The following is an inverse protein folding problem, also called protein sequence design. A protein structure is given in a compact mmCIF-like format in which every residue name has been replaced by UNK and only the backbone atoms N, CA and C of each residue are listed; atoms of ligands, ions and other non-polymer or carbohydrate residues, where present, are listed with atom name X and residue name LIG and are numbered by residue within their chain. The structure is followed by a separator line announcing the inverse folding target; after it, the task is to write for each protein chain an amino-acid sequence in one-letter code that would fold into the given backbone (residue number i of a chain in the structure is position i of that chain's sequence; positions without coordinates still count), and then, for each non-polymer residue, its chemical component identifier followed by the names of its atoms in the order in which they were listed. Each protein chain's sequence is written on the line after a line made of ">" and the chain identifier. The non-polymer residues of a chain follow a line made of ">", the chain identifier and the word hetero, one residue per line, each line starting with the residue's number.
data_IF_798050171408
#
_entry.id   IF_798050171408
#
_cell.length_a   1.000
_cell.length_b   1.000
_cell.length_c   1.000
_cell.angle_alpha   90.00
_cell.angle_beta   90.00
_cell.angle_gamma   90.00
#
_symmetry.space_group_name_H-M   'P 1'
#
loop_
_entity.id
_entity.type
_entity.pdbx_description
1 polymer ?
#
# COMPACT_ATOMS: atom_id res chain seq x y z
N UNK A 1 -23.75 -36.21 -41.45
CA UNK A 1 -24.09 -35.22 -40.10
C UNK A 1 -22.90 -34.63 -39.57
N UNK A 2 -22.00 -33.70 -40.31
CA UNK A 2 -20.90 -32.96 -39.67
C UNK A 2 -21.62 -31.30 -40.07
N UNK A 3 -22.85 -31.06 -39.83
CA UNK A 3 -22.79 -29.45 -40.44
C UNK A 3 -23.16 -28.48 -39.40
N UNK A 4 -22.41 -28.45 -37.89
CA UNK A 4 -22.60 -27.46 -37.01
C UNK A 4 -21.17 -27.15 -36.27
N UNK A 5 -20.22 -26.33 -37.43
CA UNK A 5 -19.68 -26.12 -36.55
C UNK A 5 -19.66 -24.20 -36.98
N UNK A 6 -19.93 -23.73 -35.45
CA UNK A 6 -20.54 -21.95 -35.73
C UNK A 6 -18.96 -21.64 -36.21
N UNK A 7 -19.62 -20.61 -37.63
CA UNK A 7 -18.67 -19.85 -38.16
C UNK A 7 -17.88 -18.76 -37.17
N UNK A 8 -16.77 -18.52 -36.62
CA UNK A 8 -16.03 -18.23 -35.81
C UNK A 8 -15.96 -16.75 -36.55
N UNK A 9 -16.45 -15.95 -36.43
CA UNK A 9 -16.54 -14.82 -36.75
C UNK A 9 -15.03 -13.68 -36.13
N UNK A 10 -14.08 -12.96 -36.65
CA UNK A 10 -12.94 -12.16 -36.49
C UNK A 10 -13.60 -11.69 -34.45
N UNK A 11 -15.30 -10.89 -34.72
CA UNK A 11 -15.51 -10.34 -33.51
C UNK A 11 -15.81 -11.25 -32.31
N UNK A 12 -16.03 -12.53 -32.74
CA UNK A 12 -15.56 -13.75 -31.17
C UNK A 12 -13.94 -13.93 -31.27
N UNK A 13 -13.08 -13.82 -31.85
CA UNK A 13 -11.63 -14.18 -31.45
C UNK A 13 -11.86 -12.71 -30.65
N UNK A 14 -11.85 -11.58 -31.16
CA UNK A 14 -11.59 -10.32 -30.59
C UNK A 14 -12.55 -10.26 -28.94
N UNK A 15 -13.37 -10.51 -29.05
CA UNK A 15 -14.41 -11.06 -27.56
C UNK A 15 -13.52 -11.72 -26.64
N UNK A 16 -13.37 -12.97 -27.31
CA UNK A 16 -12.22 -13.96 -26.23
C UNK A 16 -11.27 -13.04 -25.99
N UNK A 17 -10.73 -12.65 -26.76
CA UNK A 17 -9.38 -11.87 -26.28
C UNK A 17 -9.17 -10.48 -25.56
N UNK A 18 -10.49 -10.09 -25.33
CA UNK A 18 -11.08 -8.92 -24.67
C UNK A 18 -11.31 -9.55 -23.04
N UNK A 19 -12.44 -10.94 -23.31
CA UNK A 19 -12.75 -10.92 -22.19
C UNK A 19 -11.46 -12.14 -21.36
N UNK A 20 -10.19 -12.68 -22.15
CA UNK A 20 -9.69 -13.38 -21.77
C UNK A 20 -8.40 -12.47 -20.93
N UNK A 21 -7.86 -11.61 -21.26
CA UNK A 21 -7.13 -10.53 -21.05
C UNK A 21 -7.91 -9.36 -19.92
N UNK A 22 -9.36 -9.43 -19.61
CA UNK A 22 -9.65 -8.76 -18.24
C UNK A 22 -9.73 -10.20 -17.47
N UNK A 23 -10.03 -10.96 -17.22
CA UNK A 23 -9.84 -12.23 -16.15
C UNK A 23 -8.21 -12.25 -16.38
N UNK A 24 -7.21 -12.67 -17.35
CA UNK A 24 -5.88 -12.65 -16.95
C UNK A 24 -5.88 -11.37 -15.74
N UNK A 25 -5.78 -10.15 -16.09
CA UNK A 25 -5.67 -8.98 -15.32
C UNK A 25 -6.41 -8.87 -14.16
N UNK A 26 -7.42 -9.63 -13.57
CA UNK A 26 -7.92 -9.72 -12.26
C UNK A 26 -7.46 -10.54 -11.61
N UNK A 27 -7.10 -12.01 -12.43
CA UNK A 27 -6.10 -12.67 -11.56
C UNK A 27 -4.98 -12.51 -10.86
N UNK A 28 -4.54 -11.38 -11.99
CA UNK A 28 -2.92 -10.67 -11.57
C UNK A 28 -2.87 -10.11 -10.77
N UNK A 29 -4.25 -8.91 -10.50
CA UNK A 29 -4.64 -8.08 -9.34
C UNK A 29 -5.22 -8.76 -8.07
N UNK A 30 -5.83 -9.69 -8.12
CA UNK A 30 -6.21 -10.56 -6.96
C UNK A 30 -4.83 -11.52 -6.57
N UNK A 31 -3.88 -12.47 -7.20
CA UNK A 31 -3.02 -12.69 -6.74
C UNK A 31 -2.28 -12.82 -5.76
N UNK A 32 -1.66 -12.81 -4.57
CA UNK A 32 -1.31 -13.09 -3.22
C UNK A 32 -2.32 -12.25 -2.29
N UNK A 33 -3.36 -11.45 -2.45
CA UNK A 33 -4.25 -10.74 -1.39
C UNK A 33 -5.10 -12.27 -1.12
N UNK A 34 -5.79 -11.36 0.38
CA UNK A 34 -7.51 -12.30 0.84
C UNK A 34 -8.12 -11.95 -0.13
N UNK A 35 -8.30 -12.09 -0.94
CA UNK A 35 -9.30 -12.01 -1.85
C UNK A 35 -9.17 -13.03 -2.67
N UNK A 36 -8.32 -13.77 -2.84
CA UNK A 36 -8.18 -15.67 -3.14
C UNK A 36 -8.82 -16.15 -2.22
N UNK A 37 -8.36 -15.89 -1.30
CA UNK A 37 -9.41 -16.95 0.25
C UNK A 37 -10.66 -16.72 -0.09
N UNK A 38 -10.75 -15.87 -0.13
CA UNK A 38 -12.48 -15.54 0.11
C UNK A 38 -13.26 -15.74 -1.37
N UNK A 39 -12.28 -16.05 -2.41
CA UNK A 39 -12.85 -16.91 -3.72
C UNK A 39 -13.22 -18.44 -3.17
N UNK A 40 -11.96 -18.83 -2.72
CA UNK A 40 -12.07 -20.24 -2.54
C UNK A 40 -13.33 -20.56 -1.37
N UNK A 41 -13.40 -19.76 -0.49
CA UNK A 41 -14.69 -19.49 0.45
C UNK A 41 -15.80 -20.01 -0.42
N UNK A 42 -15.92 -19.01 -1.01
CA UNK A 42 -17.24 -18.66 -2.01
C UNK A 42 -17.49 -19.89 -2.45
N UNK A 43 -16.21 -20.76 -3.35
CA UNK A 43 -16.40 -21.94 -3.95
C UNK A 43 -17.04 -22.59 -3.26
N UNK A 44 -16.27 -23.20 -2.26
CA UNK A 44 -16.50 -23.77 -1.13
C UNK A 44 -18.06 -24.31 -0.44
N UNK A 45 -18.55 -22.73 -0.49
CA UNK A 45 -19.99 -22.95 0.14
C UNK A 45 -20.77 -22.92 -1.27
N UNK A 46 -20.66 -22.69 -2.69
CA UNK A 46 -21.34 -23.62 -3.67
C UNK A 46 -21.08 -25.06 -4.10
N UNK A 47 -20.23 -25.45 -3.67
CA UNK A 47 -19.91 -26.84 -3.53
C UNK A 47 -20.70 -27.73 -2.83
N UNK A 48 -20.88 -27.28 -1.27
CA UNK A 48 -21.68 -27.62 -0.24
C UNK A 48 -23.15 -27.31 -0.46
N UNK A 49 -23.09 -26.15 -1.29
CA UNK A 49 -25.07 -25.88 -1.47
C UNK A 49 -25.59 -27.23 -2.39
N UNK A 50 -24.16 -27.72 -3.58
CA UNK A 50 -25.17 -28.33 -4.64
C UNK A 50 -24.72 -30.09 -3.88
N UNK A 51 -24.15 -30.17 -2.42
CA UNK A 51 -23.90 -31.69 -2.26
C UNK A 51 -25.04 -31.72 -1.44
N UNK A 52 -25.48 -30.66 -0.39
CA UNK A 52 -26.15 -30.53 0.49
C UNK A 52 -28.17 -30.38 -0.46
N UNK A 53 -28.39 -29.79 -1.83
CA UNK A 53 -29.31 -30.51 -2.35
C UNK A 53 -29.41 -31.66 -2.94
N UNK A 54 -28.38 -32.36 -3.48
CA UNK A 54 -27.80 -33.88 -3.27
C UNK A 54 -28.26 -35.00 -1.96
N UNK A 55 -28.02 -34.51 -1.23
CA UNK A 55 -28.34 -35.38 -0.25
C UNK A 55 -29.67 -34.76 0.78
N UNK A 56 -30.23 -34.05 0.20
CA UNK A 56 -31.75 -33.93 0.68
C UNK A 56 -32.05 -32.98 2.11
N UNK A 57 -30.09 -31.92 2.26
CA UNK A 57 -30.66 -31.67 3.81
C UNK A 57 -31.32 -30.14 3.57
N UNK A 58 -32.54 -30.52 3.57
CA UNK A 58 -33.63 -29.20 3.33
C UNK A 58 -33.25 -27.98 4.26
N UNK A 59 -32.96 -27.92 5.64
CA UNK A 59 -32.44 -27.01 6.89
C UNK A 59 -30.89 -25.91 6.22
N UNK A 60 -30.32 -27.29 5.98
CA UNK A 60 -28.65 -26.83 5.67
C UNK A 60 -28.96 -25.78 3.43
N UNK A 61 -29.78 -26.44 3.11
CA UNK A 61 -29.96 -25.66 1.50
C UNK A 61 -31.06 -24.82 2.01
N UNK A 62 -31.09 -24.46 2.79
CA UNK A 62 -31.69 -23.21 3.19
C UNK A 62 -31.30 -21.81 3.67
N UNK A 63 -30.34 -22.38 4.76
CA UNK A 63 -29.28 -21.60 5.25
C UNK A 63 -28.49 -20.86 4.53
N UNK A 64 -27.71 -21.68 3.85
CA UNK A 64 -26.58 -21.31 2.37
C UNK A 64 -27.55 -20.63 1.45
N UNK A 65 -28.71 -21.24 1.04
CA UNK A 65 -29.39 -20.18 -0.51
C UNK A 65 -29.84 -19.01 0.19
N UNK A 66 -30.13 -18.68 1.61
CA UNK A 66 -29.96 -17.51 2.22
C UNK A 66 -28.97 -16.45 2.33
N UNK A 67 -28.18 -17.51 2.32
CA UNK A 67 -26.77 -16.82 2.18
C UNK A 67 -26.57 -16.28 0.93
N UNK A 68 -26.30 -17.02 0.39
CA UNK A 68 -26.25 -17.06 -1.05
C UNK A 68 -27.09 -15.95 -1.97
N UNK A 69 -28.40 -16.27 -1.82
CA UNK A 69 -29.33 -14.54 -1.73
C UNK A 69 -28.65 -13.31 -1.53
N UNK A 70 -28.05 -13.27 -0.45
CA UNK A 70 -27.60 -12.41 -0.04
C UNK A 70 -26.61 -11.55 0.00
N UNK A 71 -25.48 -12.54 -1.15
CA UNK A 71 -24.66 -12.38 -1.15
C UNK A 71 -23.87 -11.25 -1.77
N UNK A 72 -24.90 -10.38 -2.62
CA UNK A 72 -23.85 -9.23 -2.99
C UNK A 72 -24.01 -8.09 -2.01
N UNK A 73 -24.76 -8.17 -0.90
CA UNK A 73 -24.75 -7.50 0.63
C UNK A 73 -23.51 -8.12 1.09
N UNK A 74 -23.85 -9.26 1.59
CA UNK A 74 -22.05 -9.96 2.30
C UNK A 74 -20.55 -9.22 1.46
N UNK A 75 -20.61 -9.56 -0.01
CA UNK A 75 -19.87 -9.21 -0.61
C UNK A 75 -19.19 -7.41 -0.16
N UNK A 76 -20.33 -6.94 -0.57
CA UNK A 76 -20.07 -5.03 -0.37
C UNK A 76 -19.51 -4.86 1.07
N UNK A 77 -19.86 -5.51 2.22
CA UNK A 77 -19.14 -5.62 3.60
C UNK A 77 -18.23 -5.71 4.11
N UNK A 78 -17.80 -6.78 3.08
CA UNK A 78 -16.70 -7.84 3.14
C UNK A 78 -15.41 -6.59 2.57
N UNK A 79 -15.80 -6.69 1.34
CA UNK A 79 -15.31 -5.82 0.40
C UNK A 79 -14.91 -4.58 0.28
N UNK A 80 -15.95 -3.82 1.64
CA UNK A 80 -16.19 -2.61 1.86
C UNK A 80 -14.75 -1.57 1.95
N UNK A 81 -13.65 -2.05 2.28
CA UNK A 81 -12.33 -1.62 2.45
C UNK A 81 -11.62 -1.77 0.88
N UNK A 82 -11.65 -2.59 0.71
CA UNK A 82 -11.11 -2.78 -1.10
C UNK A 82 -12.10 -1.86 -2.24
N UNK A 83 -13.04 -1.93 -2.06
CA UNK A 83 -14.16 -0.81 -3.03
C UNK A 83 -13.31 0.60 -2.85
N UNK A 84 -13.69 1.21 -1.31
CA UNK A 84 -13.64 2.20 -0.63
C UNK A 84 -11.72 2.51 -1.22
N UNK A 85 -10.72 1.44 -0.84
CA UNK A 85 -9.38 2.10 -1.38
C UNK A 85 -9.31 2.52 -3.45
N UNK A 86 -9.91 1.17 -4.11
CA UNK A 86 -9.95 1.56 -5.57
C UNK A 86 -11.05 2.69 -5.40
N UNK A 87 -11.90 3.35 -4.94
CA UNK A 87 -12.29 4.23 -5.19
C UNK A 87 -11.44 5.36 -5.08
N UNK A 88 -10.92 5.59 -4.10
CA UNK A 88 -9.87 6.19 -2.94
C UNK A 88 -8.89 6.51 -4.61
N UNK A 89 -8.47 5.49 -4.82
CA UNK A 89 -6.95 5.78 -6.24
C UNK A 89 -7.95 5.76 -7.55
N UNK A 90 -9.00 6.01 -8.13
CA UNK A 90 -10.14 6.47 -8.59
C UNK A 90 -10.27 7.88 -8.82
N UNK A 91 -10.68 7.98 -7.63
CA UNK A 91 -11.08 10.03 -7.08
C UNK A 91 -9.48 10.55 -7.26
N UNK A 92 -8.33 9.74 -7.09
CA UNK A 92 -7.09 11.16 -7.42
C UNK A 92 -6.91 10.89 -8.90
N UNK A 93 -7.41 10.32 -9.80
CA UNK A 93 -7.28 10.67 -11.08
C UNK A 93 -8.03 11.69 -11.44
N UNK A 94 -8.79 12.54 -10.55
CA UNK A 94 -9.69 13.84 -10.95
C UNK A 94 -8.96 14.86 -10.63
N UNK A 95 -7.49 15.14 -10.57
CA UNK A 95 -6.78 16.30 -10.17
C UNK A 95 -5.91 16.46 -10.67
N UNK A 96 -5.51 16.70 -12.13
CA UNK A 96 -4.36 16.70 -12.86
C UNK A 96 -3.76 17.84 -12.98
N UNK A 97 -3.05 18.09 -11.32
CA UNK A 97 -2.36 19.47 -11.22
C UNK A 97 -1.40 19.39 -10.20
N UNK A 98 -1.08 17.98 -9.05
CA UNK A 98 -0.67 17.76 -8.23
C UNK A 98 -0.04 16.79 -8.42
N UNK A 99 1.00 16.27 -9.26
CA UNK A 99 1.87 15.22 -9.15
C UNK A 99 2.40 15.42 -8.11
N UNK A 100 2.46 14.01 -7.60
CA UNK A 100 3.38 13.95 -6.29
C UNK A 100 4.39 13.81 -6.83
N UNK A 101 5.22 15.22 -6.56
CA UNK A 101 6.37 15.75 -7.24
C UNK A 101 7.57 14.55 -6.52
N UNK A 102 8.45 13.80 -6.93
CA UNK A 102 9.41 13.20 -6.38
C UNK A 102 9.82 14.78 -5.59
N UNK A 103 10.54 14.51 -4.37
CA UNK A 103 11.01 15.39 -3.57
C UNK A 103 12.41 16.07 -4.60
N UNK A 104 12.65 17.04 -5.08
CA UNK A 104 13.98 17.53 -5.24
C UNK A 104 15.27 16.77 -5.01
N UNK A 105 16.39 16.51 -5.55
CA UNK A 105 17.40 16.13 -5.32
C UNK A 105 18.16 16.60 -3.95
N UNK A 106 18.17 17.63 -4.18
CA UNK A 106 18.78 18.27 -3.01
C UNK A 106 18.16 18.21 -1.74
N UNK A 107 16.77 18.18 -1.90
CA UNK A 107 16.01 17.35 -0.62
C UNK A 107 16.33 16.33 -0.04
N UNK A 108 15.95 15.24 -1.34
CA UNK A 108 16.62 13.93 -1.10
C UNK A 108 18.44 13.67 -0.40
N UNK A 109 19.15 14.61 -0.91
CA UNK A 109 20.53 14.54 -0.08
C UNK A 109 20.00 15.17 0.69
N UNK A 110 19.76 15.97 1.73
CA UNK A 110 19.58 16.52 3.02
C UNK A 110 18.75 15.77 3.74
N UNK A 111 17.78 15.24 3.46
CA UNK A 111 16.74 13.99 4.19
C UNK A 111 18.03 12.84 4.15
N UNK A 112 18.45 12.15 3.47
CA UNK A 112 19.36 11.85 3.58
C UNK A 112 20.62 11.34 4.60
N UNK A 113 21.62 13.30 4.49
CA UNK A 113 22.17 13.49 5.65
C UNK A 113 21.51 13.54 7.38
N UNK A 114 20.38 14.08 7.10
CA UNK A 114 19.27 14.21 8.19
C UNK A 114 19.14 12.81 8.98
N UNK A 115 19.00 11.98 8.30
CA UNK A 115 18.52 10.54 8.49
C UNK A 115 19.48 9.75 9.59
N UNK A 116 20.80 10.09 8.86
CA UNK A 116 22.03 9.63 9.37
C UNK A 116 22.87 10.49 10.57
N UNK A 117 22.41 11.97 10.57
CA UNK A 117 23.06 12.65 11.56
C UNK A 117 22.30 12.65 13.04
N UNK A 118 20.42 12.03 12.80
CA UNK A 118 19.24 11.68 13.29
C UNK A 118 20.06 10.14 14.02
N UNK A 119 20.64 9.29 13.00
CA UNK A 119 20.74 7.95 13.42
C UNK A 119 22.11 7.61 14.69
N UNK A 120 23.31 8.94 14.15
CA UNK A 120 24.31 9.17 15.20
C UNK A 120 24.17 9.42 16.76
N UNK A 121 23.17 10.34 16.41
CA UNK A 121 22.06 10.76 18.06
C UNK A 121 21.69 10.04 18.41
N UNK A 122 21.22 8.75 17.90
CA UNK A 122 20.48 7.57 18.35
C UNK A 122 18.87 8.04 18.42
N UNK A 123 18.75 9.33 17.99
CA UNK A 123 16.93 9.42 17.90
C UNK A 123 16.33 8.68 16.56
N UNK A 124 15.07 8.31 17.20
CA UNK A 124 14.12 7.38 16.49
C UNK A 124 13.14 8.37 15.78
N UNK A 125 13.11 7.95 14.52
CA UNK A 125 12.69 9.23 13.73
C UNK A 125 11.39 7.99 12.39
N UNK A 126 10.84 8.48 11.97
CA UNK A 126 9.89 7.99 11.18
C UNK A 126 9.45 9.09 9.66
N UNK A 127 10.56 9.31 8.97
CA UNK A 127 10.14 10.06 7.27
C UNK A 127 9.02 9.43 6.55
N UNK A 128 8.10 9.54 6.64
CA UNK A 128 6.95 9.11 5.46
C UNK A 128 6.51 10.13 4.34
N UNK A 129 7.57 9.62 3.09
CA UNK A 129 7.64 10.20 1.73
C UNK A 129 6.17 9.78 0.86
N UNK A 130 5.55 10.46 0.72
CA UNK A 130 4.30 10.79 0.04
C UNK A 130 4.55 10.44 -1.37
N UNK A 131 3.58 9.66 -2.09
CA UNK A 131 4.09 9.75 -3.78
C UNK A 131 2.45 9.68 -4.62
N UNK A 132 2.28 8.88 -5.22
CA UNK A 132 1.17 9.17 -5.90
C UNK A 132 -0.15 8.93 -4.96
N UNK A 133 -0.10 7.77 -4.12
CA UNK A 133 -1.36 7.71 -2.89
C UNK A 133 -1.14 8.92 -2.19
N UNK A 134 -2.20 9.95 -2.03
CA UNK A 134 -2.19 10.72 -1.18
C UNK A 134 -2.22 10.29 0.48
N UNK A 135 -1.36 11.02 1.14
CA UNK A 135 -1.07 10.44 2.66
C UNK A 135 -2.37 10.78 3.79
N UNK A 136 -3.54 11.87 3.17
CA UNK A 136 -4.71 12.85 3.74
C UNK A 136 -4.78 12.36 4.86
N UNK A 137 -5.24 11.23 4.61
CA UNK A 137 -6.35 10.42 6.06
C UNK A 137 -5.23 10.52 7.45
N UNK A 138 -3.59 10.31 6.91
CA UNK A 138 -2.42 10.15 7.84
C UNK A 138 -2.37 11.77 8.35
N UNK A 139 -2.50 12.67 7.47
CA UNK A 139 -1.83 14.23 7.80
C UNK A 139 -2.84 14.86 8.32
N UNK A 140 -4.14 14.50 8.51
CA UNK A 140 -5.55 14.89 9.26
C UNK A 140 -5.07 14.64 10.59
N UNK A 141 -4.62 13.15 10.92
CA UNK A 141 -4.42 13.31 12.78
C UNK A 141 -3.14 13.69 13.45
N UNK A 142 -2.17 14.18 12.71
CA UNK A 142 -1.00 14.60 13.37
C UNK A 142 -1.41 16.52 12.88
N UNK A 143 0.19 16.80 13.69
CA UNK A 143 -0.04 18.62 13.40
C UNK A 143 0.56 19.03 12.29
N UNK A 144 -0.53 19.74 11.29
CA UNK A 144 -0.32 20.39 10.46
C UNK A 144 1.19 21.30 10.41
N UNK A 145 1.89 21.56 9.57
CA UNK A 145 3.15 22.24 9.35
C UNK A 145 3.12 22.57 8.66
N UNK A 146 3.24 22.31 7.41
CA UNK A 146 3.47 23.13 5.93
C UNK A 146 4.84 24.13 5.93
N UNK A 147 5.62 23.14 6.45
CA UNK A 147 7.07 23.73 6.28
C UNK A 147 7.75 23.02 5.38
N UNK A 148 9.15 23.91 4.58
CA UNK A 148 10.16 23.35 4.02
C UNK A 148 10.82 22.28 4.82
N UNK A 149 11.24 21.31 4.02
CA UNK A 149 12.00 19.95 4.83
C UNK A 149 13.35 20.90 5.21
N UNK A 150 14.18 20.54 6.38
CA UNK A 150 15.70 21.13 6.57
C UNK A 150 16.28 20.03 7.63
N UNK A 151 17.14 19.35 7.51
CA UNK A 151 17.83 18.97 8.91
C UNK A 151 17.71 18.88 10.38
N UNK A 152 17.42 20.87 10.85
CA UNK A 152 16.91 21.53 11.67
C UNK A 152 15.31 21.11 12.22
N UNK A 153 14.74 21.22 11.06
CA UNK A 153 13.50 20.90 11.64
C UNK A 153 13.01 19.56 11.72
N UNK A 154 13.78 18.49 10.89
CA UNK A 154 13.82 17.23 11.68
C UNK A 154 14.11 17.16 12.96
N UNK A 155 15.75 17.74 13.15
CA UNK A 155 15.45 17.27 14.57
C UNK A 155 15.15 18.12 15.65
N UNK A 156 14.52 19.22 15.22
CA UNK A 156 13.72 19.66 16.15
C UNK A 156 12.19 18.93 16.82
N UNK A 157 11.68 17.67 15.13
CA UNK A 157 10.17 17.45 15.41
C UNK A 157 10.65 16.10 16.23
N UNK A 158 12.05 15.27 16.22
CA UNK A 158 12.08 13.93 16.84
C UNK A 158 13.10 14.03 18.07
N UNK A 159 12.98 15.24 18.11
CA UNK A 159 14.18 15.29 19.73
C UNK A 159 12.98 15.31 20.78
N UNK A 160 13.52 14.77 21.81
CA UNK A 160 12.86 14.08 23.04
C UNK A 160 12.07 14.95 23.39
N UNK A 161 12.21 16.25 23.28
CA UNK A 161 11.39 17.57 24.02
C UNK A 161 10.47 17.69 23.19
N UNK A 162 10.45 17.49 22.18
CA UNK A 162 8.58 17.87 21.48
C UNK A 162 7.84 17.19 21.48
N UNK A 163 6.60 17.73 21.51
CA UNK A 163 5.09 17.16 21.89
C UNK A 163 4.96 15.97 20.92
N UNK A 164 5.52 16.25 19.14
CA UNK A 164 5.36 15.76 18.36
C UNK A 164 6.23 14.82 17.56
N UNK A 165 7.42 14.70 18.78
CA UNK A 165 8.76 13.51 18.20
C UNK A 165 7.93 11.79 18.55
N UNK A 166 6.78 11.58 19.16
CA UNK A 166 6.40 9.85 18.85
C UNK A 166 5.70 9.90 17.66
N UNK A 167 5.95 9.73 16.72
CA UNK A 167 4.89 9.52 15.78
C UNK A 167 5.81 9.88 14.02
N UNK A 168 5.41 9.90 13.63
CA UNK A 168 6.23 9.95 11.68
C UNK A 168 5.62 11.65 11.49
N UNK A 169 6.55 11.95 10.68
CA UNK A 169 6.66 12.92 10.23
C UNK A 169 6.05 13.04 8.48
N UNK A 170 5.09 13.81 7.87
CA UNK A 170 4.82 12.93 6.84
C UNK A 170 5.40 14.12 5.62
N UNK A 171 5.89 13.82 4.50
CA UNK A 171 6.71 14.83 3.51
C UNK A 171 6.19 14.22 2.49
N UNK A 172 5.56 15.87 1.91
CA UNK A 172 4.82 16.01 0.34
C UNK A 172 5.83 17.00 -0.02
N UNK A 173 6.11 16.31 -1.58
CA UNK A 173 7.52 16.60 -2.10
C UNK A 173 8.41 17.40 -1.16
N UNK A 174 8.54 18.73 -1.54
CA UNK A 174 10.04 19.25 -0.36
C UNK A 174 9.42 19.87 0.81
N UNK A 175 8.23 19.35 1.20
CA UNK A 175 7.93 19.97 2.78
C UNK A 175 7.38 18.93 3.43
N UNK A 176 7.25 18.93 4.96
CA UNK A 176 6.85 18.22 6.02
C UNK A 176 5.35 19.20 6.13
N UNK A 177 4.31 18.20 5.48
CA UNK A 177 3.19 18.24 5.52
C UNK A 177 2.35 18.56 6.73
N UNK A 178 2.66 17.21 7.55
CA UNK A 178 2.81 16.94 8.91
C UNK A 178 3.77 16.10 9.92
N UNK A 179 3.63 16.42 11.16
CA UNK A 179 4.06 15.75 12.38
C UNK A 179 3.57 15.39 12.95
N UNK A 180 4.19 14.14 14.15
CA UNK A 180 3.61 13.62 15.09
C UNK A 180 2.20 13.03 14.38
N UNK A 181 2.62 12.36 13.71
CA UNK A 181 1.18 11.25 12.48
C UNK A 181 1.56 10.18 13.50
N UNK A 182 0.14 9.43 13.76
CA UNK A 182 0.19 8.43 14.47
C UNK A 182 -0.18 7.26 12.86
N UNK A 183 0.56 5.84 12.95
CA UNK A 183 0.79 5.00 11.79
C UNK A 183 0.33 3.87 12.24
N UNK A 184 -0.82 3.28 11.32
CA UNK A 184 -1.54 1.98 12.03
C UNK A 184 -0.14 0.65 12.22
N UNK A 185 -0.13 0.49 13.79
CA UNK A 185 0.71 -0.78 13.59
C UNK A 185 -0.23 -2.39 13.29
N UNK A 186 0.62 -2.68 12.20
CA UNK A 186 -0.10 -4.36 11.62
C UNK A 186 0.20 -5.31 12.81
N UNK A 187 -0.86 -6.40 13.22
CA UNK A 187 -0.10 -7.53 14.17
C UNK A 187 1.09 -7.96 13.65
N UNK A 188 1.78 -8.70 14.45
CA UNK A 188 2.88 -9.30 14.14
C UNK A 188 2.85 -10.49 12.71
N UNK A 189 3.48 -10.27 11.83
CA UNK A 189 3.15 -11.37 10.81
C UNK A 189 5.01 -11.86 10.65
N UNK A 190 5.47 -12.80 10.00
CA UNK A 190 6.83 -13.65 9.84
C UNK A 190 7.39 -12.19 9.07
N UNK A 191 7.32 -11.59 8.06
CA UNK A 191 7.78 -10.11 7.53
C UNK A 191 8.35 -9.75 8.83
N UNK A 192 7.67 -9.33 9.91
CA UNK A 192 7.79 -7.84 10.84
C UNK A 192 8.05 -8.27 12.03
N UNK A 193 8.75 -10.19 12.11
CA UNK A 193 8.88 -10.39 13.42
C UNK A 193 10.84 -10.05 14.19
N UNK A 194 10.49 -9.56 15.33
CA UNK A 194 11.72 -9.04 15.61
C UNK A 194 11.67 -7.39 15.19
N UNK A 195 11.04 -6.91 14.49
CA UNK A 195 11.02 -5.29 14.14
C UNK A 195 10.13 -4.71 15.48
N UNK A 196 11.13 -3.53 15.80
CA UNK A 196 10.12 -2.57 17.22
C UNK A 196 9.11 -1.77 16.17
N UNK A 197 8.14 -1.25 17.34
CA UNK A 197 7.12 -0.42 16.98
C UNK A 197 7.00 0.51 15.66
N UNK A 198 7.80 1.47 15.45
CA UNK A 198 7.77 2.04 14.79
C UNK A 198 8.37 1.61 13.45
N UNK A 199 9.45 0.55 13.49
CA UNK A 199 9.41 -0.37 12.12
C UNK A 199 8.18 -1.01 11.62
N UNK A 200 7.46 -1.66 12.65
CA UNK A 200 6.19 -2.48 12.21
C UNK A 200 5.12 -1.14 10.99
N UNK A 201 5.08 -0.20 11.97
CA UNK A 201 4.40 0.97 11.40
C UNK A 201 4.55 1.36 10.27
N UNK A 202 5.77 1.78 10.10
CA UNK A 202 6.44 2.17 8.75
C UNK A 202 6.20 0.63 7.82
N UNK A 203 6.83 -0.70 7.94
CA UNK A 203 6.22 -1.68 7.30
C UNK A 203 4.82 -1.71 6.73
N UNK A 204 3.76 -1.39 7.98
CA UNK A 204 2.50 -1.63 7.82
C UNK A 204 1.99 -0.12 6.42
N UNK A 205 2.88 0.89 6.84
CA UNK A 205 2.35 1.63 5.99
C UNK A 205 2.72 1.81 4.44
N UNK A 206 3.84 1.02 4.14
CA UNK A 206 4.07 0.71 2.72
C UNK A 206 3.58 -0.35 2.62
N UNK A 207 3.13 -1.07 2.56
CA UNK A 207 2.11 -2.52 2.76
C UNK A 207 1.38 -2.00 1.93
N UNK A 208 0.39 -1.00 2.18
CA UNK A 208 -0.83 -0.04 2.00
C UNK A 208 -1.03 0.76 1.06
N UNK A 209 0.20 1.45 1.33
CA UNK A 209 0.55 2.67 0.43
C UNK A 209 1.61 2.45 -0.61
N UNK A 210 1.75 3.29 -1.63
CA UNK A 210 2.79 4.14 -2.34
C UNK A 210 3.96 4.17 -1.63
N UNK A 211 3.72 4.74 -0.50
CA UNK A 211 4.94 5.49 0.38
C UNK A 211 6.17 5.14 0.48
N UNK A 212 7.04 5.86 0.56
CA UNK A 212 8.36 5.41 1.00
C UNK A 212 8.55 5.61 2.30
N UNK A 213 8.60 4.66 3.68
CA UNK A 213 9.08 5.15 4.81
C UNK A 213 10.77 5.19 5.20
N UNK A 214 11.13 5.57 5.73
CA UNK A 214 12.47 6.10 6.01
C UNK A 214 12.49 6.25 7.45
N UNK A 215 13.27 5.23 8.42
CA UNK A 215 12.81 4.58 9.41
C UNK A 215 14.56 4.96 9.86
N UNK A 216 14.70 5.33 11.13
CA UNK A 216 15.88 5.85 12.21
C UNK A 216 15.78 4.88 13.92
N UNK A 217 16.41 3.99 13.82
CA UNK A 217 16.05 3.05 15.11
C UNK A 217 17.14 3.76 16.02
N UNK A 218 15.86 4.02 17.46
CA UNK A 218 16.66 4.46 18.47
C UNK A 218 17.38 3.43 18.94
N UNK A 219 17.07 2.33 19.11
CA UNK A 219 17.78 1.14 19.68
C UNK A 219 19.31 0.43 19.14
N UNK A 220 19.29 1.15 17.84
CA UNK A 220 20.59 0.28 17.03
C UNK A 220 21.10 1.63 15.86
N UNK A 221 20.51 2.77 15.78
CA UNK A 221 20.97 3.83 15.23
C UNK A 221 21.18 2.79 13.70
N UNK A 222 20.57 1.99 12.94
CA UNK A 222 20.25 2.09 11.93
C UNK A 222 19.40 2.69 11.17
N UNK A 223 19.25 2.65 9.93
CA UNK A 223 18.21 3.84 9.00
C UNK A 223 17.82 2.48 7.75
N UNK A 224 16.94 2.45 7.95
CA UNK A 224 16.17 1.33 7.01
C UNK A 224 15.02 2.05 6.08
N UNK A 225 15.15 1.67 4.97
CA UNK A 225 13.89 2.38 3.65
C UNK A 225 12.76 0.83 3.80
N UNK A 226 11.27 1.35 3.77
CA UNK A 226 10.45 0.71 3.57
C UNK A 226 9.86 0.87 2.61
N UNK A 227 9.72 0.28 1.71
CA UNK A 227 8.26 0.33 0.54
C UNK A 227 8.11 -0.89 -0.30
N UNK A 228 7.00 -1.06 -0.99
CA UNK A 228 6.20 -2.10 -1.06
C UNK A 228 6.71 -3.87 -0.66
N UNK A 229 6.04 -3.37 0.64
CA UNK A 229 6.22 -4.68 1.83
C UNK A 229 8.02 -5.13 1.58
N UNK A 230 8.76 -4.59 1.08
CA UNK A 230 10.00 -4.90 1.38
C UNK A 230 10.92 -3.84 2.43
N UNK A 231 11.80 -4.22 3.20
CA UNK A 231 12.66 -3.23 4.10
C UNK A 231 14.50 -3.39 4.15
N UNK A 232 15.21 -2.47 3.51
CA UNK A 232 16.15 -2.56 2.93
C UNK A 232 16.75 -1.51 4.07
N UNK A 233 18.34 -1.96 4.23
CA UNK A 233 18.52 -0.86 5.27
C UNK A 233 20.09 -0.38 4.24
N UNK A 234 19.92 1.08 4.67
CA UNK A 234 21.15 1.80 3.99
C UNK A 234 22.01 1.97 5.01
N UNK A 235 23.53 1.89 4.54
CA UNK A 235 24.87 1.52 5.55
C UNK A 235 25.37 3.19 5.30
N UNK A 236 25.21 3.61 4.45
CA UNK A 236 25.52 5.31 4.43
C UNK A 236 24.41 6.35 3.49
N UNK A 237 24.56 7.89 4.05
CA UNK A 237 23.34 8.65 3.33
C UNK A 237 23.84 9.07 1.93
N UNK A 238 24.99 8.00 1.43
CA UNK A 238 25.14 8.41 0.20
C UNK A 238 24.22 7.22 -0.21
N UNK A 239 24.03 6.27 0.30
CA UNK A 239 23.12 4.52 -0.42
C UNK A 239 21.90 4.99 -0.33
N UNK A 240 21.68 5.38 1.16
CA UNK A 240 19.92 6.24 1.02
C UNK A 240 19.63 6.68 -0.09
N UNK A 241 20.26 7.58 -0.07
CA UNK A 241 20.16 8.96 -1.36
C UNK A 241 19.49 7.91 -2.66
N UNK A 242 20.77 6.97 -3.01
CA UNK A 242 21.01 6.02 -4.85
C UNK A 242 19.33 5.38 -3.96
N UNK A 243 18.88 4.81 -3.14
CA UNK A 243 17.79 3.83 -3.01
C UNK A 243 16.63 4.99 -3.03
N UNK A 244 16.84 6.17 -2.83
CA UNK A 244 15.35 6.91 -2.63
C UNK A 244 15.37 7.29 -3.97
N UNK A 245 16.31 7.67 -5.33
CA UNK A 245 16.60 8.63 -6.17
C UNK A 245 15.77 7.22 -6.96
N UNK A 246 16.52 5.96 -6.82
CA UNK A 246 16.03 4.85 -7.87
C UNK A 246 14.39 4.53 -7.66
N UNK A 247 13.58 4.53 -6.26
CA UNK A 247 12.31 4.60 -5.81
C UNK A 247 11.37 5.52 -6.64
N UNK A 248 12.00 6.73 -6.44
CA UNK A 248 11.21 7.83 -7.17
C UNK A 248 11.66 7.70 -8.61
N UNK A 249 12.77 7.56 -9.36
CA UNK A 249 12.99 7.21 -10.66
C UNK A 249 12.08 6.11 -11.20
N UNK A 250 12.36 4.84 -10.93
CA UNK A 250 11.97 3.41 -11.11
C UNK A 250 10.13 3.83 -12.10
N UNK A 251 9.60 4.80 -10.99
CA UNK A 251 8.11 5.12 -11.84
C UNK A 251 8.08 6.24 -12.48
N UNK A 252 9.23 6.82 -12.77
CA UNK A 252 8.68 7.83 -13.85
C UNK A 252 9.08 7.18 -15.04
N UNK A 253 9.96 6.45 -15.18
CA UNK A 253 9.76 5.28 -16.47
C UNK A 253 8.56 4.78 -17.35
N UNK A 254 8.26 5.37 -18.51
CA UNK A 254 7.07 4.98 -19.22
C UNK A 254 7.02 3.17 -19.66
N UNK A 255 5.82 2.57 -19.49
CA UNK A 255 6.35 1.27 -19.38
C UNK A 255 6.82 0.53 -20.57
N UNK A 256 7.79 -0.07 -20.83
CA UNK A 256 8.27 -0.58 -21.74
C UNK A 256 7.11 -1.48 -22.88
N UNK A 257 7.26 -0.62 -24.22
CA UNK A 257 6.65 -1.35 -25.14
C UNK A 257 6.83 -2.55 -25.15
N UNK A 258 6.31 -3.65 -24.74
CA UNK A 258 6.29 -5.32 -25.01
C UNK A 258 4.46 -5.87 -25.40
#
# INVERSE_FOLDING_TARGET
>A
MLDGLPSIHAVDVLDILLVAFIIYWVLLFIRGTRAVQMLFGLLFLMLMYVVSKRAGMVTFQWLVGNFLGNLLVVLVVVFQTEIRRGLARIGQLRLFWVKGSAPDPDVIAELSRSAFLLAEARIGAILLLEREMGLEEFVEHGKKLDALFSHELAASIFGTNSPVHDGAAVLRANRIAAAGVILPIPAESVETRGMGTRHRAAFGVASETDAVAVVVSEETGNVTVFSNRSANRAESAERLREMLELLFREKEAPPEPG
#
